data_IF_394518494689
#
_entry.id   IF_394518494689
#
_cell.length_a   1.000
_cell.length_b   1.000
_cell.length_c   1.000
_cell.angle_alpha   90.00
_cell.angle_beta   90.00
_cell.angle_gamma   90.00
#
_symmetry.space_group_name_H-M   'P 1'
#
loop_
_entity.id
_entity.type
_entity.pdbx_description
1 polymer ?
#
# COMPACT_ATOMS: atom_id res chain seq x y z
N UNK A 1 -6.28 -9.74 11.34
CA UNK A 1 -7.10 -9.41 12.18
C UNK A 1 -7.88 -8.14 12.08
N UNK A 2 -7.75 -6.80 11.79
CA UNK A 2 -8.63 -5.94 12.09
C UNK A 2 -9.25 -5.79 11.20
N UNK A 3 -8.80 -6.48 9.31
CA UNK A 3 -9.54 -5.76 8.29
C UNK A 3 -10.44 -7.36 8.46
N UNK A 4 -10.03 -8.72 8.65
CA UNK A 4 -10.56 -9.75 8.92
C UNK A 4 -11.79 -9.85 9.16
N UNK A 5 -11.57 -8.68 10.62
CA UNK A 5 -13.23 -8.59 11.07
C UNK A 5 -14.40 -8.16 11.03
N UNK A 6 -13.53 -6.92 9.30
CA UNK A 6 -14.72 -6.64 8.94
C UNK A 6 -15.02 -7.56 7.70
N UNK A 7 -14.60 -8.66 7.21
CA UNK A 7 -14.94 -9.37 6.37
C UNK A 7 -13.58 -9.35 4.81
N UNK A 8 -12.67 -8.46 5.30
CA UNK A 8 -11.79 -8.65 4.43
C UNK A 8 -10.30 -9.57 4.33
N UNK A 9 -10.04 -10.22 3.44
CA UNK A 9 -9.15 -11.28 3.39
C UNK A 9 -7.98 -10.55 3.16
N UNK A 10 -6.84 -10.27 3.78
CA UNK A 10 -5.30 -9.81 3.63
C UNK A 10 -4.30 -10.86 3.30
N UNK A 11 -3.07 -10.58 2.16
CA UNK A 11 -2.01 -11.33 2.19
C UNK A 11 -1.18 -10.28 2.96
N UNK A 12 -0.30 -10.58 3.58
CA UNK A 12 0.87 -9.95 3.87
C UNK A 12 2.15 -10.97 3.53
N UNK A 13 3.22 -9.87 2.72
CA UNK A 13 4.52 -10.26 2.19
C UNK A 13 5.74 -9.66 2.46
N UNK A 14 6.63 -10.47 3.08
CA UNK A 14 7.84 -9.98 2.87
C UNK A 14 8.16 -9.70 1.64
N UNK A 15 9.16 -8.54 1.30
CA UNK A 15 9.99 -8.92 -0.24
C UNK A 15 11.19 -8.71 0.29
N UNK A 16 11.77 -9.03 1.08
CA UNK A 16 13.22 -8.91 1.97
C UNK A 16 14.11 -8.36 1.91
N UNK A 17 14.14 -7.75 0.43
CA UNK A 17 15.10 -6.72 -0.29
C UNK A 17 14.56 -5.54 -1.19
N UNK A 18 14.98 -4.17 -1.46
CA UNK A 18 14.59 -3.54 -2.16
C UNK A 18 14.65 -3.82 -3.44
N UNK A 19 16.15 -4.34 -3.45
CA UNK A 19 16.80 -4.52 -4.81
C UNK A 19 17.98 -5.77 -4.55
N UNK A 20 17.68 -6.69 -5.96
CA UNK A 20 16.87 -6.62 -6.73
C UNK A 20 15.36 -6.98 -6.10
N UNK A 21 14.60 -6.21 -7.01
CA UNK A 21 12.78 -6.61 -6.42
C UNK A 21 12.86 -7.83 -7.29
N UNK A 22 11.84 -8.59 -6.08
CA UNK A 22 11.23 -9.80 -6.37
C UNK A 22 9.96 -9.26 -7.48
N UNK A 23 10.21 -9.09 -8.67
CA UNK A 23 9.21 -8.68 -9.49
C UNK A 23 7.91 -10.06 -9.71
N UNK A 24 8.19 -11.33 -9.57
CA UNK A 24 6.95 -11.71 -10.15
C UNK A 24 6.63 -12.30 -8.73
N UNK A 25 6.54 -12.29 -7.29
CA UNK A 25 6.17 -11.90 -6.33
C UNK A 25 5.26 -10.93 -5.96
N UNK A 26 5.84 -9.35 -6.58
CA UNK A 26 5.17 -8.16 -7.17
C UNK A 26 4.10 -8.48 -7.78
N UNK A 27 3.98 -9.00 -9.19
CA UNK A 27 3.19 -8.96 -10.00
C UNK A 27 1.91 -9.81 -9.59
N UNK A 28 1.83 -11.34 -9.11
CA UNK A 28 1.33 -12.14 -8.66
C UNK A 28 0.56 -11.28 -7.37
N UNK A 29 1.04 -10.51 -6.84
CA UNK A 29 0.47 -9.92 -5.45
C UNK A 29 -0.67 -8.61 -6.51
N UNK A 30 -0.14 -7.83 -7.18
CA UNK A 30 -0.63 -6.88 -7.70
C UNK A 30 -2.13 -7.50 -8.64
N UNK A 31 -1.79 -8.46 -9.21
CA UNK A 31 -2.84 -8.90 -10.22
C UNK A 31 -3.85 -9.66 -9.61
N UNK A 32 -3.68 -10.17 -8.23
CA UNK A 32 -4.66 -10.26 -7.27
C UNK A 32 -5.61 -9.98 -6.16
N UNK A 33 -4.95 -8.41 -5.94
CA UNK A 33 -5.78 -7.99 -5.33
C UNK A 33 -6.47 -6.66 -5.67
N UNK A 34 -7.47 -5.96 -4.93
CA UNK A 34 -8.12 -4.80 -5.14
C UNK A 34 -7.73 -3.43 -4.85
N UNK A 35 -6.56 -3.81 -3.62
CA UNK A 35 -6.09 -2.88 -2.73
C UNK A 35 -4.78 -3.54 -2.61
N UNK A 36 -3.54 -2.95 -3.10
CA UNK A 36 -2.01 -2.84 -2.35
C UNK A 36 -1.31 -2.10 -1.79
N UNK A 37 -0.62 -1.95 -0.86
CA UNK A 37 -0.20 -1.21 0.33
C UNK A 37 1.64 -1.70 0.05
N UNK A 38 2.68 -1.12 -0.20
CA UNK A 38 3.42 -1.06 0.70
C UNK A 38 4.14 -0.14 1.23
N UNK A 39 4.65 -1.03 2.69
CA UNK A 39 5.25 -0.12 3.77
C UNK A 39 6.62 -0.45 4.02
N UNK A 40 7.29 0.86 4.30
CA UNK A 40 8.40 0.93 4.37
C UNK A 40 9.41 1.44 5.29
N UNK A 41 10.21 1.64 6.21
CA UNK A 41 11.16 2.77 7.28
C UNK A 41 12.14 3.73 6.31
N UNK A 42 11.43 4.15 5.27
CA UNK A 42 12.09 4.64 4.23
C UNK A 42 11.49 6.19 3.60
N UNK A 43 12.11 7.10 3.53
CA UNK A 43 11.23 8.28 2.53
C UNK A 43 11.17 8.06 1.52
N UNK A 44 10.65 9.16 0.87
CA UNK A 44 10.36 8.90 -0.54
C UNK A 44 10.99 8.45 -1.52
N UNK A 45 11.38 7.51 -2.55
CA UNK A 45 11.66 7.23 -3.75
C UNK A 45 12.58 5.91 -3.31
N UNK A 46 12.12 4.99 -2.17
CA UNK A 46 12.47 3.82 -1.47
C UNK A 46 11.81 2.51 -2.09
N UNK A 47 11.56 1.63 -1.26
CA UNK A 47 10.71 0.66 -1.93
C UNK A 47 9.75 0.68 -2.79
N UNK A 48 8.56 1.52 -1.90
CA UNK A 48 7.10 1.93 -2.19
C UNK A 48 7.40 3.00 -3.86
N UNK A 49 8.32 3.49 -4.09
CA UNK A 49 8.52 3.86 -5.46
C UNK A 49 9.25 2.94 -6.77
N UNK A 50 9.96 1.88 -6.29
CA UNK A 50 10.29 1.42 -7.23
C UNK A 50 9.17 0.39 -7.48
N UNK A 51 8.60 -0.31 -6.81
CA UNK A 51 7.39 -1.40 -6.98
C UNK A 51 6.43 0.18 -7.64
N UNK A 52 6.00 0.85 -7.61
CA UNK A 52 5.25 1.88 -8.56
C UNK A 52 5.56 1.93 -9.86
N UNK A 53 6.71 1.98 -9.89
CA UNK A 53 7.53 2.08 -10.93
C UNK A 53 7.79 1.03 -11.83
N UNK A 54 7.90 -0.34 -10.99
CA UNK A 54 7.41 -1.90 -11.63
C UNK A 54 5.81 -1.83 -12.21
N UNK A 55 4.88 -1.75 -11.64
CA UNK A 55 3.71 -1.66 -12.20
C UNK A 55 2.94 -0.78 -12.96
N UNK A 56 4.09 0.71 -12.89
CA UNK A 56 3.61 1.47 -14.34
C UNK A 56 4.10 0.64 -15.37
N UNK A 57 5.29 0.38 -15.56
CA UNK A 57 6.13 0.10 -16.36
C UNK A 57 5.01 -1.20 -17.28
N UNK A 58 4.85 -2.08 -16.34
CA UNK A 58 3.91 -3.32 -16.69
C UNK A 58 2.44 -3.27 -16.95
N UNK A 59 1.86 -1.96 -16.57
CA UNK A 59 0.33 -1.72 -16.72
C UNK A 59 -0.48 -2.21 -15.64
N UNK A 60 0.46 -2.82 -14.52
CA UNK A 60 -0.40 -3.48 -13.18
C UNK A 60 -1.29 -2.91 -12.70
N UNK A 61 -1.42 -1.68 -12.48
CA UNK A 61 -2.56 -0.68 -12.12
C UNK A 61 -3.89 -0.21 -12.80
N UNK A 62 -4.36 -0.57 -14.47
CA UNK A 62 -4.66 0.16 -15.12
C UNK A 62 -6.22 -0.74 -15.20
N UNK A 63 -6.60 -1.81 -14.81
CA UNK A 63 -7.46 -2.60 -14.42
C UNK A 63 -8.42 -2.16 -13.18
N UNK A 64 -7.69 -1.01 -12.22
CA UNK A 64 -8.53 -0.49 -11.36
C UNK A 64 -7.70 -0.79 -9.79
N UNK A 65 -6.60 -1.32 -9.92
CA UNK A 65 -5.99 -1.61 -8.60
C UNK A 65 -5.51 -0.61 -7.92
N UNK A 66 -6.11 -0.52 -6.75
CA UNK A 66 -5.16 1.13 -5.89
C UNK A 66 -4.20 0.31 -5.57
N UNK A 67 -3.38 0.83 -5.80
CA UNK A 67 -1.83 0.89 -5.37
C UNK A 67 -1.24 2.19 -4.33
N UNK A 68 -1.29 1.69 -2.69
CA UNK A 68 -0.89 2.49 -1.90
C UNK A 68 0.86 2.66 -1.32
N UNK A 69 1.19 3.71 -1.02
CA UNK A 69 2.80 3.50 -0.35
C UNK A 69 2.81 3.83 0.95
N UNK A 70 2.93 3.16 2.10
CA UNK A 70 3.23 3.86 3.45
C UNK A 70 4.61 3.87 3.96
N UNK A 71 5.07 5.07 4.34
CA UNK A 71 6.39 5.34 4.52
C UNK A 71 6.78 6.64 5.09
N UNK A 72 7.95 6.88 5.60
CA UNK A 72 8.40 7.78 6.76
C UNK A 72 8.30 9.09 5.86
N UNK A 73 8.17 10.55 6.75
CA UNK A 73 8.01 11.87 5.92
C UNK A 73 9.31 11.82 5.71
N UNK A 74 9.45 12.98 4.46
CA UNK A 74 10.37 13.34 4.06
C UNK A 74 11.13 14.73 4.88
N UNK A 75 11.11 14.63 5.96
CA UNK A 75 11.36 15.60 7.36
C UNK A 75 12.11 15.06 8.66
N UNK A 76 12.78 15.79 9.01
CA UNK A 76 13.40 15.07 10.52
C UNK A 76 12.33 14.56 11.23
N UNK A 77 12.57 13.37 12.10
CA UNK A 77 11.70 13.28 13.16
C UNK A 77 12.24 13.32 14.59
N UNK A 78 11.47 13.88 15.74
CA UNK A 78 12.22 14.03 17.09
C UNK A 78 12.35 12.30 17.38
N UNK A 79 13.40 12.57 18.27
CA UNK A 79 13.37 11.49 19.27
C UNK A 79 12.21 10.96 20.14
N UNK A 80 11.49 9.92 20.02
CA UNK A 80 11.12 9.41 20.90
C UNK A 80 10.51 8.31 20.96
N UNK A 81 9.91 7.02 21.85
CA UNK A 81 9.66 5.60 21.62
C UNK A 81 8.90 5.84 20.06
N UNK A 82 9.49 4.40 19.85
CA UNK A 82 9.51 3.59 18.39
C UNK A 82 7.83 4.00 17.98
N UNK A 83 7.22 3.09 18.93
CA UNK A 83 5.31 3.69 18.52
C UNK A 83 5.10 4.75 18.38
N UNK A 84 5.26 5.74 19.23
CA UNK A 84 5.03 7.31 19.06
C UNK A 84 5.22 7.82 17.21
N UNK A 85 6.94 7.62 17.37
CA UNK A 85 6.85 7.91 15.97
C UNK A 85 6.18 7.20 14.87
N UNK A 86 6.41 5.70 14.76
CA UNK A 86 5.32 5.39 13.84
C UNK A 86 3.87 5.95 13.50
N UNK A 87 3.44 6.54 14.76
CA UNK A 87 1.96 6.54 15.07
C UNK A 87 2.45 8.18 14.47
N UNK A 88 2.85 9.21 14.69
CA UNK A 88 3.28 10.38 13.81
C UNK A 88 3.47 10.56 12.64
N UNK A 89 4.31 9.66 11.96
CA UNK A 89 4.43 8.83 10.86
C UNK A 89 3.43 8.04 9.67
N UNK A 90 2.53 7.49 10.51
CA UNK A 90 1.65 7.04 10.12
C UNK A 90 1.51 5.76 9.55
N UNK A 91 2.63 5.08 9.96
CA UNK A 91 3.29 3.71 9.85
C UNK A 91 2.76 2.74 10.78
N UNK A 92 1.69 2.88 11.64
CA UNK A 92 0.74 1.92 12.76
C UNK A 92 -0.34 0.92 11.61
N UNK A 93 -0.95 0.28 12.56
CA UNK A 93 -1.71 -0.91 12.05
C UNK A 93 -2.84 -0.15 12.00
N UNK A 94 -3.54 1.28 12.98
CA UNK A 94 -4.84 2.10 12.45
C UNK A 94 -4.25 3.12 11.01
N UNK A 95 -3.46 3.66 11.09
CA UNK A 95 -3.03 4.01 9.36
C UNK A 95 -3.18 3.39 8.44
N UNK A 96 -2.72 1.96 8.62
CA UNK A 96 -2.82 0.31 7.79
C UNK A 96 -4.14 0.73 7.27
N UNK A 97 -4.69 0.27 7.94
CA UNK A 97 -6.48 0.02 8.15
C UNK A 97 -7.01 1.00 7.55
N UNK A 98 -6.95 2.07 8.23
CA UNK A 98 -7.38 3.87 7.77
C UNK A 98 -7.22 3.64 6.09
N UNK A 99 -5.93 3.33 5.52
CA UNK A 99 -5.71 3.47 4.16
C UNK A 99 -6.18 2.53 3.19
N UNK A 100 -6.34 1.43 3.28
CA UNK A 100 -7.03 0.34 2.69
C UNK A 100 -8.83 0.78 3.06
N UNK A 101 -8.96 1.13 3.88
CA UNK A 101 -10.88 1.11 4.00
C UNK A 101 -10.49 2.74 2.68
N UNK A 102 -10.09 3.26 2.57
CA UNK A 102 -10.30 4.50 1.88
C UNK A 102 -9.59 4.70 0.57
N UNK A 103 -9.01 3.24 0.20
CA UNK A 103 -8.72 3.23 -1.48
C UNK A 103 -9.89 2.07 -1.62
N UNK A 104 -10.55 1.48 -0.99
CA UNK A 104 -11.71 0.45 -0.81
C UNK A 104 -12.42 1.33 -1.36
N UNK A 105 -13.05 2.18 -0.71
CA UNK A 105 -14.34 3.30 -1.09
C UNK A 105 -14.31 4.25 -2.25
N UNK A 106 -12.84 4.35 -2.30
CA UNK A 106 -12.79 4.76 -4.21
C UNK A 106 -13.02 3.75 -5.16
N UNK A 107 -12.86 2.96 -5.16
CA UNK A 107 -13.39 1.88 -5.66
C UNK A 107 -14.89 1.72 -5.99
N UNK A 108 -15.38 1.76 -4.91
CA UNK A 108 -17.08 1.35 -5.19
C UNK A 108 -17.68 2.89 -5.64
N UNK A 109 -16.96 4.05 -5.44
CA UNK A 109 -17.58 5.21 -6.18
C UNK A 109 -17.44 4.98 -7.58
N UNK A 110 -16.21 4.92 -7.79
CA UNK A 110 -15.71 4.10 -9.61
C UNK A 110 -16.85 3.29 -9.98
N UNK A 111 -17.15 2.05 -9.40
CA UNK A 111 -18.18 1.43 -9.91
C UNK A 111 -19.66 1.75 -10.35
N UNK A 112 -19.89 2.32 -9.18
CA UNK A 112 -21.28 3.14 -8.80
C UNK A 112 -21.28 4.31 -10.54
N UNK A 113 -20.31 5.02 -10.65
CA UNK A 113 -20.20 5.84 -11.88
C UNK A 113 -20.42 5.12 -12.97
N UNK A 114 -19.77 4.01 -13.23
CA UNK A 114 -19.66 3.42 -14.77
C UNK A 114 -20.85 2.38 -14.82
N UNK A 115 -21.86 2.45 -13.82
CA UNK A 115 -23.11 1.90 -14.27
C UNK A 115 -24.21 2.83 -14.68
N UNK A 116 -24.34 3.92 -15.09
CA UNK A 116 -24.70 5.24 -15.20
C UNK A 116 -24.71 5.75 -16.56
N UNK A 117 -23.24 4.81 -17.63
CA UNK A 117 -23.00 5.65 -18.84
C UNK A 117 -23.19 4.20 -19.91
#
# INVERSE_FOLDING_TARGET
>A
DRLEAQGLSTTVADLRFAKPLDSDLIRRLLATHEVAITVEEGAVGGLGAHVLTLASDEGLIDAGLKLRTLRLPDTFQDHDKPDRQYAEARLDADAMVETVLTALRSNSAAMSRGQIA
#
